data_IF_605277880533
#
_entry.id   IF_605277880533
#
_cell.length_a   1.000
_cell.length_b   1.000
_cell.length_c   1.000
_cell.angle_alpha   90.00
_cell.angle_beta   90.00
_cell.angle_gamma   90.00
#
_symmetry.space_group_name_H-M   'P 1'
#
loop_
_entity.id
_entity.type
_entity.pdbx_description
1 polymer ?
#
# COMPACT_ATOMS: atom_id res chain seq x y z
N UNK A 1 -1.21 12.46 18.64
CA UNK A 1 -0.73 12.00 17.68
C UNK A 1 -1.90 11.53 16.52
N UNK A 2 -1.96 12.62 15.52
CA UNK A 2 -3.58 12.63 14.72
C UNK A 2 -3.01 11.35 13.11
N UNK A 3 -2.55 9.82 13.81
CA UNK A 3 -2.54 9.01 12.64
C UNK A 3 -3.98 8.89 11.96
N UNK A 4 -4.32 9.64 11.00
CA UNK A 4 -4.98 9.68 9.76
C UNK A 4 -5.40 8.54 9.09
N UNK A 5 -5.98 7.59 9.92
CA UNK A 5 -6.59 6.40 9.43
C UNK A 5 -7.09 6.51 7.72
N UNK A 6 -7.09 5.74 6.80
CA UNK A 6 -7.62 5.19 5.75
C UNK A 6 -8.98 4.56 5.99
N UNK A 7 -9.65 4.96 5.29
CA UNK A 7 -11.35 4.01 5.02
C UNK A 7 -11.04 2.85 4.56
N UNK A 8 -9.74 2.34 4.09
CA UNK A 8 -9.66 1.33 3.61
C UNK A 8 -8.34 0.93 3.32
N UNK A 9 -8.06 0.28 4.22
CA UNK A 9 -6.25 -0.37 4.29
C UNK A 9 -5.68 -0.44 2.93
N UNK A 10 -4.79 -0.08 2.27
CA UNK A 10 -3.88 -0.14 1.51
C UNK A 10 -2.64 -1.61 1.70
N UNK A 11 -2.77 -2.36 0.91
CA UNK A 11 -1.75 -3.57 0.67
C UNK A 11 -0.54 -3.30 -0.19
N UNK A 12 0.66 -3.46 -0.16
CA UNK A 12 1.66 -3.69 -1.13
C UNK A 12 2.65 -4.48 -0.49
N UNK A 13 3.38 -5.15 -1.58
CA UNK A 13 4.68 -5.77 -1.42
C UNK A 13 5.95 -5.74 -0.99
N UNK A 14 6.17 -5.83 0.09
CA UNK A 14 7.44 -5.33 0.51
C UNK A 14 8.29 -6.56 0.41
N UNK A 15 9.88 -6.38 -0.04
CA UNK A 15 11.04 -6.95 -0.46
C UNK A 15 11.08 -8.58 -0.12
N UNK A 16 10.45 -8.92 0.46
CA UNK A 16 10.62 -10.68 1.05
C UNK A 16 8.73 -11.33 0.58
N UNK A 17 8.21 -11.04 -0.54
CA UNK A 17 7.16 -11.50 -0.99
C UNK A 17 5.85 -11.69 0.27
N UNK A 18 6.08 -10.82 1.34
CA UNK A 18 4.86 -10.90 1.54
C UNK A 18 4.00 -9.05 1.98
N UNK A 19 2.69 -9.01 2.17
CA UNK A 19 2.09 -8.18 1.73
C UNK A 19 2.20 -7.08 3.18
N UNK A 20 2.79 -6.28 2.81
CA UNK A 20 1.93 -5.05 3.99
C UNK A 20 0.89 -4.20 4.05
N UNK A 21 0.58 -3.85 5.10
CA UNK A 21 -1.10 -3.41 5.66
C UNK A 21 -0.53 -2.22 5.46
N UNK A 22 -0.98 -1.38 5.14
CA UNK A 22 -1.08 0.56 5.73
C UNK A 22 -2.32 0.97 5.49
N UNK A 23 -2.54 1.24 7.10
CA UNK A 23 -3.85 1.61 8.02
C UNK A 23 -3.95 2.65 8.09
N UNK A 24 -2.92 3.81 7.82
CA UNK A 24 -2.84 5.11 7.97
C UNK A 24 -1.66 6.17 7.20
N UNK A 25 -2.39 7.24 6.97
CA UNK A 25 -1.16 8.43 6.26
C UNK A 25 0.16 8.09 6.55
N UNK A 26 0.35 7.92 7.81
CA UNK A 26 1.58 8.04 8.57
C UNK A 26 2.44 6.52 8.05
N UNK A 27 1.78 5.22 8.01
CA UNK A 27 2.25 4.32 7.58
C UNK A 27 2.36 4.20 5.89
N UNK A 28 2.08 5.16 5.36
CA UNK A 28 2.06 5.11 3.83
C UNK A 28 3.38 6.21 3.38
N UNK A 29 3.01 7.31 4.57
CA UNK A 29 4.52 8.10 4.57
C UNK A 29 5.86 7.38 4.36
N UNK A 30 5.74 6.55 5.98
CA UNK A 30 7.38 5.46 6.43
C UNK A 30 7.57 5.30 5.07
N UNK A 31 6.71 3.85 4.64
CA UNK A 31 6.94 3.07 3.56
C UNK A 31 7.03 3.95 2.04
N UNK A 32 6.67 5.31 2.07
CA UNK A 32 7.39 5.86 0.53
C UNK A 32 8.44 6.27 0.70
N UNK A 33 8.80 6.71 2.01
CA UNK A 33 10.24 7.09 2.33
C UNK A 33 11.56 6.33 2.43
N UNK A 34 10.98 5.24 2.91
CA UNK A 34 11.93 4.02 2.99
C UNK A 34 12.44 2.99 1.54
N UNK A 35 11.28 3.29 0.71
CA UNK A 35 11.18 2.80 -0.73
C UNK A 35 12.11 3.31 -1.30
N UNK A 36 13.23 2.00 -1.98
CA UNK A 36 15.01 2.80 -2.65
C UNK A 36 14.19 3.42 -3.86
N UNK A 37 14.79 4.62 -4.22
CA UNK A 37 13.67 4.93 -5.88
C UNK A 37 14.00 6.42 -5.45
N UNK A 38 13.73 6.54 -6.55
CA UNK A 38 13.67 8.59 -6.98
C UNK A 38 12.65 9.21 -8.20
N UNK A 39 11.09 8.18 -8.40
CA UNK A 39 10.69 8.22 -9.59
C UNK A 39 9.37 9.72 -9.24
N UNK A 40 9.10 10.44 -10.19
CA UNK A 40 7.90 11.90 -9.90
C UNK A 40 7.08 11.47 -8.94
N UNK A 41 6.67 9.78 -9.35
CA UNK A 41 5.34 9.39 -8.47
C UNK A 41 5.77 9.00 -7.33
N UNK A 42 6.78 8.91 -6.73
CA UNK A 42 7.07 8.49 -5.32
C UNK A 42 7.35 10.21 -4.78
N UNK A 43 7.80 10.77 -5.51
CA UNK A 43 8.15 12.45 -4.74
C UNK A 43 6.44 12.91 -4.53
N UNK A 44 5.55 12.51 -5.71
CA UNK A 44 3.85 12.66 -5.38
C UNK A 44 3.66 12.65 -4.39
N UNK A 45 4.01 10.83 -4.04
CA UNK A 45 3.17 10.07 -3.16
C UNK A 45 3.54 10.73 -1.62
N UNK A 46 5.01 11.04 -1.54
CA UNK A 46 5.44 11.83 -0.08
C UNK A 46 4.89 13.09 0.07
N UNK A 47 4.55 13.96 -0.95
CA UNK A 47 4.20 15.31 -0.80
C UNK A 47 2.99 15.09 -0.59
N UNK A 48 2.22 14.10 -1.11
CA UNK A 48 0.74 14.26 -0.79
C UNK A 48 0.47 13.65 0.85
N UNK A 49 1.07 12.47 1.31
CA UNK A 49 1.28 12.39 2.55
C UNK A 49 1.65 13.34 3.92
N UNK A 50 2.91 14.22 3.46
CA UNK A 50 2.85 15.16 4.03
C UNK A 50 1.79 16.31 4.17
N UNK A 51 1.11 16.72 3.14
CA UNK A 51 0.02 17.98 2.89
C UNK A 51 -1.24 16.95 3.72
N UNK A 52 -1.16 15.94 3.41
CA UNK A 52 -2.31 14.90 4.69
C UNK A 52 -1.90 15.57 5.86
N UNK A 53 -0.63 14.92 6.72
CA UNK A 53 -0.33 14.81 8.19
C UNK A 53 -0.45 16.60 8.15
N UNK A 54 -0.48 17.41 7.64
CA UNK A 54 -0.50 18.55 7.76
C UNK A 54 -2.01 19.49 8.21
N UNK A 55 -3.29 18.55 7.79
CA UNK A 55 -4.51 18.58 7.72
C UNK A 55 -4.93 19.63 6.60
N UNK A 56 -3.50 19.54 5.24
CA UNK A 56 -4.08 20.71 4.04
C UNK A 56 -5.09 19.58 3.03
N UNK A 57 -4.84 18.06 2.87
CA UNK A 57 -5.54 17.36 2.13
C UNK A 57 -6.18 16.62 2.46
N UNK A 58 -7.33 15.94 2.63
CA UNK A 58 -7.87 14.39 3.36
C UNK A 58 -7.09 13.52 2.97
N UNK A 59 -6.80 12.34 3.95
CA UNK A 59 -6.66 10.94 4.01
C UNK A 59 -6.44 10.20 2.63
N UNK A 60 -7.79 10.09 2.05
CA UNK A 60 -8.24 9.21 1.19
C UNK A 60 -7.48 10.07 -0.32
N UNK A 61 -7.40 11.44 -0.31
CA UNK A 61 -6.94 11.73 -1.09
C UNK A 61 -5.17 11.55 -1.38
N UNK A 62 -4.80 11.19 -0.02
CA UNK A 62 -3.34 10.96 0.28
C UNK A 62 -3.51 9.55 -0.36
N UNK A 63 -4.30 8.74 -0.02
CA UNK A 63 -4.45 7.19 -0.17
C UNK A 63 -4.59 7.40 -1.67
N UNK A 64 -5.10 7.89 -2.52
CA UNK A 64 -5.35 7.66 -4.01
C UNK A 64 -3.95 7.74 -5.03
N UNK A 65 -3.24 9.03 -4.05
CA UNK A 65 -1.91 9.58 -4.71
C UNK A 65 -0.88 8.40 -4.68
N UNK A 66 -0.74 7.53 -3.23
CA UNK A 66 -0.08 6.51 -2.86
C UNK A 66 -0.55 5.32 -3.84
N UNK A 67 -1.95 5.11 -4.25
CA UNK A 67 -2.03 3.99 -4.83
C UNK A 67 -1.61 4.03 -6.26
N UNK A 68 -1.55 4.74 -6.34
CA UNK A 68 -1.15 5.31 -8.46
C UNK A 68 0.35 4.82 -8.08
N UNK A 69 0.92 5.43 -7.15
CA UNK A 69 2.70 5.10 -6.69
C UNK A 69 2.74 3.54 -6.51
N UNK A 70 1.86 2.52 -5.98
CA UNK A 70 2.25 1.57 -5.24
C UNK A 70 1.72 0.51 -6.94
N UNK A 71 0.65 0.92 -7.88
CA UNK A 71 0.25 0.33 -8.73
C UNK A 71 1.33 0.95 -9.92
N UNK A 72 2.16 2.07 -10.49
CA UNK A 72 3.13 2.25 -11.26
C UNK A 72 4.31 1.26 -10.57
N UNK A 73 4.78 1.05 -9.61
CA UNK A 73 5.83 0.25 -9.03
C UNK A 73 5.44 -1.38 -9.12
N UNK A 74 4.41 -1.65 -9.61
CA UNK A 74 3.61 -3.03 -9.43
C UNK A 74 3.83 -4.02 -8.16
N UNK A 75 3.67 -2.78 -7.48
CA UNK A 75 4.00 -3.29 -5.92
C UNK A 75 2.42 -3.51 -4.85
N UNK A 76 1.33 -2.81 -5.92
CA UNK A 76 -0.39 -2.58 -4.71
C UNK A 76 -0.56 -4.49 -5.23
N UNK A 77 -1.22 -4.60 -3.79
CA UNK A 77 -2.07 -5.38 -4.13
C UNK A 77 -3.51 -5.62 -4.23
N UNK A 78 -3.89 -6.24 -5.06
CA UNK A 78 -5.20 -6.22 -5.56
C UNK A 78 -6.11 -6.81 -4.83
N UNK A 79 -7.04 -6.79 -4.19
CA UNK A 79 -7.69 -7.60 -3.32
C UNK A 79 -8.41 -8.94 -3.52
N UNK A 80 -8.48 -8.99 -5.18
CA UNK A 80 -8.64 -10.28 -5.46
C UNK A 80 -7.22 -11.46 -5.94
N UNK A 81 -5.86 -10.91 -5.45
CA UNK A 81 -4.75 -12.01 -5.84
C UNK A 81 -4.59 -12.26 -3.96
N UNK A 82 -5.21 -12.95 -3.62
CA UNK A 82 -4.94 -13.74 -3.04
C UNK A 82 -5.31 -15.65 -4.05
N UNK A 83 -4.08 -16.38 -4.57
CA UNK A 83 -4.70 -17.05 -4.86
C UNK A 83 -5.20 -17.92 -3.74
N UNK A 84 -6.83 -17.98 -4.10
CA UNK A 84 -7.07 -19.13 -3.35
C UNK A 84 -6.68 -20.62 -3.11
N UNK A 85 -5.89 -21.10 -1.67
CA UNK A 85 -5.48 -22.51 -2.52
C UNK A 85 -6.62 -23.27 -2.48
N UNK A 86 -6.51 -23.77 -3.98
CA UNK A 86 -7.07 -24.82 -4.59
C UNK A 86 -7.27 -25.70 -3.68
N UNK A 87 -8.37 -26.16 -3.06
CA UNK A 87 -8.45 -27.53 -2.89
C UNK A 87 -8.75 -28.49 -3.42
N UNK A 88 -7.15 -28.79 -4.07
CA UNK A 88 -7.22 -29.50 -5.75
C UNK A 88 -6.65 -30.91 -4.91
N UNK A 89 -7.39 -31.70 -4.23
CA UNK A 89 -7.20 -32.88 -4.27
C UNK A 89 -5.90 -33.73 -3.72
N UNK A 90 -5.59 -33.87 -2.40
CA UNK A 90 -4.90 -34.82 -1.82
C UNK A 90 -5.33 -36.61 -2.47
N UNK A 91 -5.20 -37.25 -2.81
CA UNK A 91 -4.78 -38.28 -3.45
C UNK A 91 -4.71 -39.21 -1.83
N UNK A 92 -6.36 -39.65 -1.72
CA UNK A 92 -6.30 -41.17 -0.59
C UNK A 92 -5.93 -41.55 -1.33
N UNK A 93 -4.74 -42.64 -0.93
CA UNK A 93 -4.27 -43.69 -0.81
C UNK A 93 -4.97 -45.38 -0.71
N UNK A 94 -5.52 -45.50 -1.71
CA UNK A 94 -6.48 -47.12 -0.82
C UNK A 94 -5.12 -47.83 -1.58
#
# INVERSE_FOLDING_TARGET
>A
MLSQPFEKPVRVWVGLGFPRQLNSVVDAYQFVTDWCGNSPEQKAAIRACKAALAGEIDPETARGIFVQFAKRKDILVEDGMMPMPTSAGWPSHL
#
